data_IF_720890017583
#
_entry.id   IF_720890017583
#
_cell.length_a   1.000
_cell.length_b   1.000
_cell.length_c   1.000
_cell.angle_alpha   90.00
_cell.angle_beta   90.00
_cell.angle_gamma   90.00
#
_symmetry.space_group_name_H-M   'P 1'
#
loop_
_entity.id
_entity.type
_entity.pdbx_description
1 polymer ?
#
# COMPACT_ATOMS: atom_id res chain seq x y z
N UNK A 1 -4.63 3.21 -2.70
CA UNK A 1 -4.90 1.60 -2.94
C UNK A 1 -5.75 1.29 -1.31
N UNK A 2 -4.45 1.86 -0.20
CA UNK A 2 -5.41 1.45 0.68
C UNK A 2 -6.93 1.65 1.34
N UNK A 3 -7.39 0.77 1.33
CA UNK A 3 -9.02 0.61 1.68
C UNK A 3 -9.59 1.55 2.93
N UNK A 4 -8.46 1.09 4.19
CA UNK A 4 -8.79 1.42 5.31
C UNK A 4 -7.50 2.09 6.21
N UNK A 5 -7.60 2.84 7.20
CA UNK A 5 -6.44 3.16 8.30
C UNK A 5 -7.39 2.28 9.44
N UNK A 6 -6.63 1.09 10.36
CA UNK A 6 -6.99 1.08 11.85
C UNK A 6 -6.25 1.31 12.66
N UNK A 7 -4.93 1.73 12.31
CA UNK A 7 -3.95 2.34 14.19
C UNK A 7 -3.00 3.75 13.12
N UNK A 8 -3.52 4.96 14.00
CA UNK A 8 -2.61 6.15 13.85
C UNK A 8 -1.74 6.79 15.10
N UNK A 9 -0.47 6.51 14.98
CA UNK A 9 0.40 7.76 15.55
C UNK A 9 0.79 8.79 14.85
N UNK A 10 0.62 10.12 14.69
CA UNK A 10 0.98 10.53 13.72
C UNK A 10 2.34 11.04 13.88
N UNK A 11 3.36 10.59 12.44
CA UNK A 11 4.56 10.97 12.52
C UNK A 11 5.62 9.53 12.84
N UNK A 12 4.89 8.58 13.31
CA UNK A 12 5.75 7.09 14.04
C UNK A 12 5.24 6.24 13.63
N UNK A 13 3.98 5.82 13.65
CA UNK A 13 3.49 4.43 12.78
C UNK A 13 2.10 4.61 12.50
N UNK A 14 1.69 4.17 11.43
CA UNK A 14 0.37 3.84 11.22
C UNK A 14 0.24 2.60 10.40
N UNK A 15 -1.28 1.88 10.79
CA UNK A 15 -1.65 0.20 9.98
C UNK A 15 -2.91 0.70 9.21
N UNK A 16 -2.80 0.31 7.89
CA UNK A 16 -3.82 0.39 6.90
C UNK A 16 -4.23 -1.27 6.60
N UNK A 17 -5.02 -1.30 6.06
CA UNK A 17 -5.85 -2.30 5.43
C UNK A 17 -5.84 -2.10 3.76
N UNK A 18 -5.14 -2.93 2.88
CA UNK A 18 -5.44 -3.43 1.01
C UNK A 18 -6.43 -4.66 1.22
N UNK A 19 -7.20 -4.31 0.75
CA UNK A 19 -8.08 -5.47 0.20
C UNK A 19 -7.89 -5.72 -1.12
N UNK A 20 -7.66 -6.60 -1.64
CA UNK A 20 -7.53 -7.55 -2.92
C UNK A 20 -8.27 -7.51 -3.92
N UNK A 21 -8.86 -7.24 -4.26
CA UNK A 21 -10.08 -7.48 -4.92
C UNK A 21 -10.39 -8.21 -6.56
N UNK A 22 -10.78 -8.75 -6.71
CA UNK A 22 -10.78 -9.47 -7.72
C UNK A 22 -11.08 -8.87 -9.54
N UNK A 23 -11.17 -7.83 -9.16
CA UNK A 23 -11.82 -6.79 -10.22
C UNK A 23 -10.48 -5.57 -10.32
N UNK A 24 -9.72 -5.95 -9.72
CA UNK A 24 -8.53 -4.73 -10.07
C UNK A 24 -7.82 -5.02 -11.27
N UNK A 25 -7.72 -3.32 -11.59
CA UNK A 25 -7.57 -3.31 -12.82
C UNK A 25 -5.91 -4.40 -13.74
N UNK A 26 -5.14 -4.43 -12.56
CA UNK A 26 -3.84 -5.19 -12.81
C UNK A 26 -4.19 -6.75 -13.48
N UNK A 27 -5.42 -7.36 -12.74
CA UNK A 27 -5.22 -8.82 -12.93
C UNK A 27 -5.32 -8.77 -14.02
N UNK A 28 -6.01 -8.04 -14.97
CA UNK A 28 -6.47 -8.72 -16.29
C UNK A 28 -4.78 -8.78 -17.11
N UNK A 29 -3.82 -8.59 -16.50
CA UNK A 29 -2.58 -8.07 -17.67
C UNK A 29 -1.39 -8.83 -16.21
N UNK A 30 -1.26 -9.22 -15.26
CA UNK A 30 -0.70 -9.40 -14.45
C UNK A 30 -1.18 -10.96 -13.42
N UNK A 31 -1.52 -11.91 -13.61
CA UNK A 31 -0.91 -12.68 -15.15
C UNK A 31 -2.60 -12.94 -15.70
N UNK A 32 -2.63 -13.61 -17.05
CA UNK A 32 -3.76 -13.84 -17.77
C UNK A 32 -3.31 -15.58 -16.95
N UNK A 33 -4.49 -16.16 -16.30
CA UNK A 33 -4.64 -17.12 -16.15
C UNK A 33 -4.06 -17.44 -15.16
N UNK A 34 -3.05 -16.43 -14.29
CA UNK A 34 -2.63 -16.79 -12.83
C UNK A 34 -2.51 -15.12 -12.27
N UNK A 35 -3.96 -14.67 -12.04
CA UNK A 35 -3.64 -13.64 -11.18
C UNK A 35 -2.86 -13.44 -9.94
N UNK A 36 -1.97 -12.57 -10.16
CA UNK A 36 -0.60 -12.10 -8.82
C UNK A 36 -0.92 -10.33 -8.61
N UNK A 37 -0.99 -9.79 -7.44
CA UNK A 37 -1.06 -8.30 -7.43
C UNK A 37 0.95 -7.93 -7.80
N UNK A 38 1.14 -7.25 -8.54
CA UNK A 38 2.21 -6.58 -8.81
C UNK A 38 2.78 -6.17 -7.16
N UNK A 39 4.33 -6.97 -7.09
CA UNK A 39 5.05 -6.38 -5.69
C UNK A 39 4.95 -5.03 -5.84
N UNK A 40 5.57 -3.86 -6.49
CA UNK A 40 5.61 -2.60 -6.67
C UNK A 40 4.03 -2.31 -6.72
N UNK A 41 2.80 -2.45 -6.17
CA UNK A 41 1.47 -1.77 -5.77
C UNK A 41 1.29 -2.26 -4.68
N UNK A 42 2.10 -3.20 -3.87
CA UNK A 42 2.11 -3.50 -2.23
C UNK A 42 3.11 -2.74 -1.67
N UNK A 43 4.14 -2.14 -2.55
CA UNK A 43 5.04 -0.98 -2.03
C UNK A 43 4.80 0.12 -2.17
N UNK A 44 3.54 0.55 -3.24
CA UNK A 44 3.00 1.22 -3.42
C UNK A 44 1.66 1.77 -2.21
N UNK A 45 1.07 0.59 -1.89
CA UNK A 45 0.14 0.74 -0.80
C UNK A 45 1.00 0.73 0.60
N UNK A 46 1.92 0.61 1.20
CA UNK A 46 2.20 1.06 2.02
C UNK A 46 3.42 2.28 2.21
N UNK A 47 3.61 2.59 0.82
CA UNK A 47 4.17 4.13 1.20
C UNK A 47 2.79 4.80 1.21
N UNK A 48 2.08 4.65 0.59
CA UNK A 48 0.34 5.10 0.96
C UNK A 48 0.15 5.54 2.24
N UNK A 49 0.20 4.18 2.91
CA UNK A 49 -0.19 4.34 4.57
C UNK A 49 0.62 4.88 5.19
N UNK A 50 1.65 4.72 4.28
CA UNK A 50 3.40 5.87 5.71
C UNK A 50 2.84 6.89 4.95
N UNK A 51 2.29 7.58 4.07
CA UNK A 51 2.22 8.88 3.61
C UNK A 51 1.00 9.38 4.52
N UNK A 52 -0.30 8.49 4.87
CA UNK A 52 -1.01 9.00 5.92
C UNK A 52 -0.69 9.31 7.14
N UNK A 53 0.36 8.80 7.77
CA UNK A 53 0.83 8.76 9.13
C UNK A 53 1.94 10.13 8.89
N UNK A 54 2.46 10.55 8.14
CA UNK A 54 3.32 11.97 7.94
C UNK A 54 2.60 13.09 7.59
N UNK A 55 1.60 12.99 6.70
CA UNK A 55 0.60 14.16 6.67
C UNK A 55 -0.42 14.63 7.87
N UNK A 56 -0.45 13.38 9.01
CA UNK A 56 -1.23 13.68 10.02
C UNK A 56 -0.32 15.31 10.61
N UNK A 57 0.61 15.16 10.20
CA UNK A 57 1.39 15.80 11.15
C UNK A 57 0.85 17.69 10.48
N UNK A 58 0.70 18.36 11.59
CA UNK A 58 0.29 19.88 11.41
C UNK A 58 1.07 20.36 10.66
N UNK A 59 2.45 20.37 10.41
CA UNK A 59 3.43 21.32 9.80
C UNK A 59 3.65 20.88 8.21
N UNK A 60 2.42 19.65 7.96
CA UNK A 60 2.45 18.58 6.91
C UNK A 60 1.13 19.34 5.66
N UNK A 61 0.29 20.06 7.02
CA UNK A 61 -1.43 20.37 6.20
C UNK A 61 -0.79 21.09 4.81
N UNK A 62 -1.71 20.66 4.02
CA UNK A 62 -1.51 21.20 2.05
C UNK A 62 -0.16 20.84 1.38
N UNK A 63 0.80 20.06 2.08
CA UNK A 63 1.87 19.39 1.34
C UNK A 63 1.59 18.18 0.69
N UNK A 64 2.37 18.24 -0.19
CA UNK A 64 2.36 16.42 -1.22
C UNK A 64 3.45 15.52 -1.09
N UNK A 65 3.06 14.47 0.05
CA UNK A 65 3.80 13.54 -0.04
C UNK A 65 4.45 12.65 -1.14
N UNK A 66 6.29 12.71 -1.19
CA UNK A 66 6.48 12.41 -2.45
C UNK A 66 7.34 10.89 -2.18
N UNK A 67 7.57 10.39 -2.79
CA UNK A 67 8.39 8.81 -2.50
C UNK A 67 9.50 8.79 -2.45
N UNK A 68 10.60 9.15 -1.84
CA UNK A 68 12.20 9.60 -3.11
C UNK A 68 12.94 8.49 -2.99
N UNK A 69 12.51 7.00 -2.38
CA UNK A 69 13.33 5.92 -2.70
C UNK A 69 12.84 4.52 -2.01
N UNK A 70 13.17 3.75 -2.25
CA UNK A 70 12.87 2.38 -1.13
C UNK A 70 14.57 1.34 -1.33
N UNK A 71 14.48 0.73 -0.56
CA UNK A 71 15.33 0.37 0.03
C UNK A 71 15.56 -1.46 0.69
N UNK A 72 16.37 -2.09 0.31
CA UNK A 72 16.10 -3.67 0.90
C UNK A 72 14.39 -4.60 1.57
N UNK A 73 13.88 -3.84 0.22
CA UNK A 73 12.18 -4.55 -0.18
C UNK A 73 12.64 -5.70 -0.51
N UNK A 74 11.75 -7.01 -0.08
CA UNK A 74 12.19 -8.64 -0.37
C UNK A 74 10.22 -8.95 -0.60
N UNK A 75 9.65 -9.69 -1.75
CA UNK A 75 8.53 -9.88 -1.61
C UNK A 75 9.03 -11.38 -1.66
N UNK A 76 8.43 -12.21 0.23
CA UNK A 76 7.91 -13.53 0.77
C UNK A 76 7.37 -14.77 0.05
N UNK A 77 6.04 -13.63 -0.37
CA UNK A 77 4.80 -14.53 -0.39
C UNK A 77 4.05 -13.32 -1.56
N UNK A 78 3.09 -14.62 -2.61
CA UNK A 78 2.37 -14.06 -3.62
C UNK A 78 1.62 -13.42 -2.83
N UNK A 79 1.02 -12.73 -3.70
CA UNK A 79 -0.51 -11.72 -2.63
C UNK A 79 -1.62 -12.50 -4.64
N UNK A 80 -2.67 -12.68 -4.12
CA UNK A 80 -3.94 -13.21 -4.98
C UNK A 80 -5.40 -12.32 -4.73
N UNK A 81 -5.62 -12.59 -5.85
CA UNK A 81 -6.67 -12.47 -5.48
C UNK A 81 -7.46 -12.76 -4.30
N UNK A 82 -8.85 -11.83 -3.98
CA UNK A 82 -9.44 -12.07 -2.41
C UNK A 82 -8.62 -11.97 -0.92
N UNK A 83 -7.35 -11.74 -1.47
CA UNK A 83 -6.08 -11.45 -0.05
C UNK A 83 -6.20 -10.31 0.24
N UNK A 84 -6.42 -9.82 2.01
CA UNK A 84 -5.98 -8.49 2.81
C UNK A 84 -4.58 -8.61 3.01
N UNK A 85 -4.00 -7.43 2.85
CA UNK A 85 -2.78 -7.01 2.97
C UNK A 85 -3.17 -5.90 4.37
N UNK A 86 -2.42 -6.43 5.22
CA UNK A 86 -2.15 -5.51 7.40
C UNK A 86 -1.12 -4.29 6.56
N UNK A 87 -0.88 -3.52 6.09
CA UNK A 87 0.16 -2.76 5.89
C UNK A 87 0.75 -2.41 7.37
#
# INVERSE_FOLDING_TARGET
>A
MIDKVIEIIPGKRVVAIKKVREDEYYFKGHFPGNPIMPGVLIVESMAQAGAVGVMSLPENKNKIALFGGIDKVRFKKIVKPGDELRL
#
